data_IF_338814341208
#
_entry.id   IF_338814341208
#
_cell.length_a   1.000
_cell.length_b   1.000
_cell.length_c   1.000
_cell.angle_alpha   90.00
_cell.angle_beta   90.00
_cell.angle_gamma   90.00
#
_symmetry.space_group_name_H-M   'P 1'
#
loop_
_entity.id
_entity.type
_entity.pdbx_description
1 polymer ?
#
# COMPACT_ATOMS: atom_id res chain seq x y z
N UNK A 1 -21.93 -9.65 0.63
CA UNK A 1 -23.53 -9.04 0.41
C UNK A 1 -23.49 -7.66 -0.49
N UNK A 2 -24.33 -7.28 -1.88
CA UNK A 2 -24.42 -6.31 -2.78
C UNK A 2 -25.01 -5.60 -2.25
N UNK A 3 -25.59 -4.33 -2.83
CA UNK A 3 -26.38 -3.46 -2.70
C UNK A 3 -27.07 -2.75 -3.51
N UNK A 4 -28.69 -2.48 -3.82
CA UNK A 4 -29.41 -2.52 -5.33
C UNK A 4 -29.17 -0.40 -4.83
N UNK A 5 -28.94 0.16 -5.97
CA UNK A 5 -28.76 1.71 -6.38
C UNK A 5 -28.87 1.93 -7.69
N UNK A 6 -30.05 3.00 -7.72
CA UNK A 6 -30.77 3.23 -9.13
C UNK A 6 -31.03 2.04 -9.87
N UNK A 7 -31.64 1.28 -9.46
CA UNK A 7 -32.12 -0.29 -10.21
C UNK A 7 -30.95 -1.28 -10.75
N UNK A 8 -29.74 -1.02 -10.31
CA UNK A 8 -28.53 -2.22 -10.53
C UNK A 8 -27.90 -2.48 -9.07
N UNK A 9 -27.76 -3.70 -9.26
CA UNK A 9 -26.83 -4.48 -7.82
C UNK A 9 -25.23 -4.49 -8.33
N UNK A 10 -24.87 -3.49 -7.36
CA UNK A 10 -23.20 -3.33 -7.26
C UNK A 10 -22.73 -4.39 -6.35
N UNK A 11 -21.88 -5.33 -6.44
CA UNK A 11 -20.86 -5.88 -5.43
C UNK A 11 -19.99 -5.87 -5.67
N UNK A 12 -19.23 -4.52 -4.71
CA UNK A 12 -18.17 -3.74 -4.80
C UNK A 12 -17.37 -3.96 -3.50
N UNK A 13 -16.17 -3.28 -3.55
CA UNK A 13 -15.02 -3.41 -2.10
C UNK A 13 -15.24 -1.72 -2.02
N UNK A 14 -15.45 -1.06 -0.76
CA UNK A 14 -15.43 -0.36 -0.87
C UNK A 14 -14.23 0.41 0.35
N UNK A 15 -13.00 0.82 0.10
CA UNK A 15 -12.08 1.01 0.74
C UNK A 15 -12.18 2.45 1.61
N UNK A 16 -13.02 2.89 1.38
CA UNK A 16 -13.70 4.23 2.35
C UNK A 16 -14.43 4.11 3.82
N UNK A 17 -14.13 4.17 4.57
CA UNK A 17 -14.70 4.12 5.89
C UNK A 17 -15.75 5.37 5.87
N UNK A 18 -16.81 5.49 6.70
CA UNK A 18 -17.58 6.23 7.26
C UNK A 18 -17.28 6.71 8.23
N UNK A 19 -16.79 7.82 7.86
CA UNK A 19 -16.21 9.30 9.17
C UNK A 19 -17.47 10.35 9.43
N UNK A 20 -18.48 9.57 9.78
CA UNK A 20 -19.61 10.54 9.62
C UNK A 20 -19.13 10.94 11.37
N UNK A 21 -19.52 10.26 12.26
CA UNK A 21 -18.93 10.54 13.70
C UNK A 21 -17.54 11.30 13.88
N UNK A 22 -16.68 11.24 13.16
CA UNK A 22 -15.53 12.06 13.42
C UNK A 22 -15.33 13.78 12.69
N UNK A 23 -16.52 13.37 11.51
CA UNK A 23 -16.80 15.03 11.08
C UNK A 23 -17.25 16.05 11.97
N UNK A 24 -18.45 15.36 12.61
CA UNK A 24 -19.19 15.79 13.43
C UNK A 24 -18.51 15.62 15.22
N UNK A 25 -17.42 15.51 15.73
CA UNK A 25 -16.51 15.64 16.68
C UNK A 25 -16.81 14.58 17.24
N UNK A 26 -17.91 13.70 17.41
CA UNK A 26 -18.44 12.72 18.06
C UNK A 26 -17.20 11.19 18.68
N UNK A 27 -16.29 11.27 17.85
CA UNK A 27 -15.47 10.29 17.49
C UNK A 27 -13.80 10.58 16.49
N UNK A 28 -13.27 9.36 17.14
CA UNK A 28 -11.98 9.22 16.19
C UNK A 28 -12.07 8.47 14.81
N UNK A 29 -11.35 8.92 13.84
CA UNK A 29 -11.13 8.08 12.94
C UNK A 29 -11.32 6.44 12.82
N UNK A 30 -12.08 6.28 11.95
CA UNK A 30 -12.35 4.57 12.19
C UNK A 30 -11.43 4.33 11.20
N UNK A 31 -10.52 5.02 10.16
CA UNK A 31 -9.42 4.37 9.42
C UNK A 31 -8.42 4.13 10.46
N UNK A 32 -7.29 3.46 10.41
CA UNK A 32 -6.30 3.31 10.87
C UNK A 32 -5.12 2.92 10.34
N UNK A 33 -5.76 2.27 9.19
CA UNK A 33 -4.77 1.64 8.13
C UNK A 33 -4.78 2.52 6.38
N UNK A 34 -3.40 2.72 5.95
CA UNK A 34 -3.35 3.19 5.27
C UNK A 34 -2.57 2.32 3.59
N UNK A 35 -2.49 2.02 2.60
CA UNK A 35 -1.83 1.33 2.36
C UNK A 35 -1.60 2.46 0.69
N UNK A 36 0.04 2.31 0.18
CA UNK A 36 0.43 3.36 -0.85
C UNK A 36 1.26 2.44 -2.03
N UNK A 37 0.48 2.60 -2.85
CA UNK A 37 0.75 1.77 -4.39
C UNK A 37 1.75 2.20 -5.24
N UNK A 38 2.75 2.32 -6.36
CA UNK A 38 3.10 2.44 -6.87
C UNK A 38 1.96 2.69 -8.08
N UNK A 39 2.63 3.45 -8.98
CA UNK A 39 1.75 3.83 -10.43
C UNK A 39 1.84 2.03 -11.44
N UNK A 40 2.52 1.12 -10.87
CA UNK A 40 2.61 -0.34 -11.69
C UNK A 40 2.07 -0.84 -10.49
N UNK A 41 1.27 -0.59 -9.33
CA UNK A 41 0.07 -1.14 -9.06
C UNK A 41 1.29 -2.02 -7.57
N UNK A 42 2.91 -2.29 -7.47
CA UNK A 42 2.87 -2.59 -5.82
C UNK A 42 3.01 -1.90 -4.87
N UNK A 43 2.57 -2.79 -4.23
CA UNK A 43 2.72 -2.06 -2.54
C UNK A 43 3.74 -1.84 -2.15
N UNK A 44 4.21 -0.03 -2.08
CA UNK A 44 5.00 0.43 -1.64
C UNK A 44 5.44 0.51 -0.38
N UNK A 45 4.58 0.84 0.56
CA UNK A 45 4.15 1.20 1.89
C UNK A 45 3.15 0.51 2.83
N UNK A 46 2.78 0.65 3.75
CA UNK A 46 1.53 0.60 4.74
C UNK A 46 1.72 1.67 5.97
N UNK A 47 0.51 2.06 6.01
CA UNK A 47 0.90 3.23 7.24
C UNK A 47 -0.52 2.48 8.55
N UNK A 48 0.30 2.03 9.49
CA UNK A 48 -0.77 1.79 10.85
C UNK A 48 -0.75 2.75 12.08
N UNK A 49 -2.05 3.13 12.18
CA UNK A 49 -1.64 4.81 13.42
C UNK A 49 -0.67 5.27 13.21
N UNK A 50 0.24 5.50 13.44
CA UNK A 50 1.32 6.54 13.28
C UNK A 50 2.87 5.99 12.84
N UNK A 51 2.77 4.47 12.61
CA UNK A 51 3.51 3.94 12.34
C UNK A 51 3.53 3.58 10.61
N UNK A 52 4.65 3.71 9.70
CA UNK A 52 4.47 3.52 8.50
C UNK A 52 6.02 2.84 8.41
N UNK A 53 5.61 1.49 7.47
CA UNK A 53 6.30 0.50 7.19
C UNK A 53 6.73 0.49 5.41
N UNK A 54 7.79 0.74 5.05
CA UNK A 54 8.52 0.70 3.60
C UNK A 54 8.78 -0.73 3.13
N UNK A 55 8.29 -1.57 2.24
CA UNK A 55 8.58 -2.55 1.13
C UNK A 55 9.29 -2.14 0.27
N UNK A 56 8.86 -1.29 -0.27
CA UNK A 56 9.76 -1.20 -1.68
C UNK A 56 10.01 0.38 -1.46
N UNK A 57 11.48 1.06 -1.81
CA UNK A 57 11.61 2.27 -2.02
C UNK A 57 12.41 3.06 -3.27
N UNK A 58 12.24 4.09 -3.48
CA UNK A 58 12.88 4.73 -4.87
C UNK A 58 14.18 5.07 -4.14
N UNK A 59 15.82 4.73 -5.16
CA UNK A 59 16.65 5.84 -4.57
C UNK A 59 17.01 6.23 -5.41
N UNK A 60 16.41 6.64 -6.28
CA UNK A 60 16.79 7.82 -7.53
C UNK A 60 16.30 9.06 -7.27
N UNK A 61 17.23 10.40 -7.76
CA UNK A 61 16.84 11.45 -7.16
C UNK A 61 16.58 12.44 -9.11
N UNK A 62 15.53 13.57 -9.00
CA UNK A 62 15.40 14.07 -9.85
C UNK A 62 14.82 13.71 -10.91
N UNK A 63 15.17 13.26 -11.96
CA UNK A 63 14.19 12.97 -13.29
C UNK A 63 14.81 11.47 -13.25
N UNK A 64 15.64 10.71 -12.68
CA UNK A 64 15.92 9.70 -12.82
C UNK A 64 14.93 8.53 -11.68
N UNK A 65 13.67 9.03 -10.97
CA UNK A 65 12.93 8.50 -10.13
C UNK A 65 12.05 8.06 -11.27
N UNK A 66 11.99 8.85 -12.67
CA UNK A 66 11.08 7.74 -13.48
C UNK A 66 11.62 7.19 -14.26
N UNK A 67 13.38 6.82 -14.26
CA UNK A 67 14.23 5.64 -14.95
C UNK A 67 14.43 4.42 -14.41
N UNK A 68 14.65 4.87 -13.31
CA UNK A 68 15.28 3.89 -12.17
C UNK A 68 14.13 2.64 -11.72
N UNK A 69 14.13 2.08 -11.78
CA UNK A 69 13.11 0.75 -11.30
C UNK A 69 13.51 0.87 -9.16
N UNK A 70 12.64 0.61 -8.67
CA UNK A 70 12.39 0.46 -7.82
C UNK A 70 12.83 -0.67 -6.88
N UNK A 71 13.22 -0.34 -5.30
CA UNK A 71 14.04 -1.22 -4.91
C UNK A 71 13.41 -2.02 -3.72
N UNK A 72 13.14 -3.16 -3.96
CA UNK A 72 12.65 -3.99 -2.80
C UNK A 72 13.15 -4.25 -1.65
N UNK A 73 12.79 -4.14 -0.54
CA UNK A 73 13.52 -4.27 0.82
C UNK A 73 13.74 -5.47 1.30
N UNK A 74 14.95 -6.28 1.86
CA UNK A 74 14.94 -7.54 2.32
C UNK A 74 13.75 -7.59 3.70
N UNK A 75 14.57 -6.36 4.44
CA UNK A 75 13.93 -5.97 5.41
C UNK A 75 13.09 -4.60 5.36
N UNK A 76 11.83 -4.59 5.68
CA UNK A 76 11.07 -3.34 5.47
C UNK A 76 11.58 -2.04 6.53
N UNK A 77 11.91 -0.81 6.17
CA UNK A 77 11.75 0.70 6.72
C UNK A 77 10.68 0.78 7.91
N UNK A 78 10.84 1.26 9.21
CA UNK A 78 9.71 1.11 9.64
C UNK A 78 10.19 2.90 10.50
N UNK A 79 9.29 3.98 10.00
CA UNK A 79 9.19 5.04 10.55
C UNK A 79 8.13 5.48 11.79
N UNK A 80 8.18 6.00 12.65
CA UNK A 80 7.28 6.32 13.40
C UNK A 80 6.80 7.99 12.92
N UNK A 81 6.03 8.26 12.02
CA UNK A 81 5.82 9.89 11.65
C UNK A 81 5.37 10.87 12.95
N UNK A 82 4.71 10.22 13.82
CA UNK A 82 5.21 11.47 15.31
C UNK A 82 6.37 12.20 15.37
N UNK A 83 7.12 11.30 15.13
CA UNK A 83 8.71 12.04 15.86
C UNK A 83 8.94 12.18 14.64
N UNK A 84 9.42 11.86 13.48
CA UNK A 84 9.95 11.57 11.94
C UNK A 84 8.59 11.63 11.31
N UNK A 85 8.28 12.87 10.73
CA UNK A 85 7.35 13.21 10.39
C UNK A 85 7.56 13.38 8.42
N UNK A 86 8.56 13.57 8.34
CA UNK A 86 9.43 13.52 6.85
C UNK A 86 10.17 12.05 6.66
N UNK A 87 9.74 11.30 7.57
CA UNK A 87 10.81 9.58 7.18
C UNK A 87 12.49 10.16 6.53
N UNK A 88 13.03 10.55 7.42
CA UNK A 88 14.48 10.94 7.68
C UNK A 88 15.19 9.95 8.21
N UNK A 89 14.77 9.59 9.21
CA UNK A 89 15.89 8.67 10.05
C UNK A 89 16.18 7.75 9.96
N UNK A 90 15.70 7.40 8.43
CA UNK A 90 16.88 6.26 8.23
C UNK A 90 18.42 6.56 7.56
N UNK A 91 18.16 8.09 7.32
CA UNK A 91 20.19 8.28 7.40
C UNK A 91 20.72 8.21 8.82
N UNK A 92 19.81 8.69 9.73
CA UNK A 92 20.70 8.77 11.01
C UNK A 92 21.23 7.47 11.91
N UNK A 93 22.39 7.88 11.91
CA UNK A 93 23.47 7.28 12.47
C UNK A 93 22.50 5.90 13.98
N UNK A 94 21.80 6.62 14.67
CA UNK A 94 21.14 5.70 15.41
C UNK A 94 19.64 4.96 15.11
N UNK A 95 19.29 5.46 13.63
CA UNK A 95 17.67 4.25 13.07
C UNK A 95 18.33 2.88 13.28
N UNK A 96 19.26 1.85 12.80
CA UNK A 96 19.65 0.24 12.47
C UNK A 96 19.18 0.22 14.15
N UNK A 97 19.67 0.93 15.62
CA UNK A 97 19.68 0.24 16.81
C UNK A 97 17.65 0.68 17.19
N UNK A 98 17.09 1.60 17.02
CA UNK A 98 16.04 2.04 16.92
C UNK A 98 14.73 1.14 16.48
N UNK A 99 15.40 0.75 15.08
CA UNK A 99 14.30 -0.11 14.15
C UNK A 99 14.36 -1.41 14.53
N UNK A 100 15.65 -2.02 14.99
CA UNK A 100 15.95 -3.27 15.69
C UNK A 100 15.29 -3.54 17.19
N UNK A 101 14.77 -2.54 17.63
CA UNK A 101 14.33 -2.71 19.14
C UNK A 101 13.12 -2.51 18.62
N UNK A 102 12.28 -2.42 17.44
CA UNK A 102 11.18 -2.18 17.39
C UNK A 102 10.54 -3.34 16.01
N UNK A 103 11.50 -4.36 16.18
CA UNK A 103 11.65 -5.07 14.52
C UNK A 103 10.11 -6.09 14.92
N UNK A 104 9.75 -6.13 16.43
CA UNK A 104 8.48 -7.16 16.59
C UNK A 104 7.13 -6.33 16.03
N UNK A 105 7.33 -4.90 15.90
CA UNK A 105 6.02 -4.42 14.90
C UNK A 105 5.74 -4.55 13.99
N UNK A 106 6.60 -5.14 13.20
CA UNK A 106 6.82 -5.76 11.46
C UNK A 106 5.50 -6.92 11.64
N UNK A 107 5.35 -7.71 12.38
CA UNK A 107 4.71 -9.06 12.74
C UNK A 107 3.24 -8.95 12.49
N UNK A 108 2.73 -7.46 13.61
CA UNK A 108 1.27 -7.00 13.23
C UNK A 108 1.04 -6.36 11.85
N UNK A 109 1.91 -5.55 11.26
CA UNK A 109 2.21 -4.96 10.26
C UNK A 109 1.76 -5.63 9.22
N UNK A 110 2.62 -7.37 8.70
CA UNK A 110 2.62 -7.86 8.27
C UNK A 110 0.99 -8.50 8.48
N UNK A 111 0.23 -8.40 8.89
CA UNK A 111 -0.83 -9.40 9.62
C UNK A 111 -2.03 -8.36 9.06
N UNK A 112 -1.93 -7.29 8.65
CA UNK A 112 -2.98 -6.29 8.65
C UNK A 112 -2.53 -6.18 6.92
N UNK A 113 -1.26 -6.00 6.42
CA UNK A 113 -1.11 -6.28 4.85
C UNK A 113 -1.65 -7.34 4.27
N UNK A 114 -1.28 -8.72 4.96
CA UNK A 114 -2.26 -9.80 4.78
C UNK A 114 -4.03 -10.23 4.70
N UNK A 115 -4.49 -8.57 5.32
CA UNK A 115 -5.83 -9.08 5.11
C UNK A 115 -6.21 -7.90 4.12
N UNK A 116 -5.22 -7.27 3.62
CA UNK A 116 -5.63 -6.55 2.23
C UNK A 116 -5.28 -7.48 0.98
N UNK A 117 -4.16 -8.64 0.85
CA UNK A 117 -4.08 -9.34 0.06
C UNK A 117 -5.21 -10.28 -0.49
N UNK A 118 -5.77 -10.19 1.24
CA UNK A 118 -7.15 -11.45 1.46
C UNK A 118 -8.32 -10.83 0.38
N UNK A 119 -8.62 -9.78 0.57
CA UNK A 119 -9.09 -8.72 0.14
C UNK A 119 -9.63 -9.11 -1.30
N UNK A 120 -8.15 -8.97 -2.20
CA UNK A 120 -8.16 -8.85 -3.81
C UNK A 120 -8.45 -10.64 -3.99
N UNK A 121 -8.84 -12.02 -2.87
CA UNK A 121 -9.06 -12.85 -3.21
C UNK A 121 -10.63 -12.97 -3.91
N UNK A 122 -11.15 -11.92 -2.92
CA UNK A 122 -12.78 -11.78 -3.08
C UNK A 122 -13.29 -10.51 -4.13
N UNK A 123 -12.29 -9.31 -4.45
CA UNK A 123 -12.83 -8.64 -4.92
C UNK A 123 -11.08 -8.20 -5.82
N UNK A 124 -10.71 -9.21 -6.77
CA UNK A 124 -9.78 -8.98 -7.90
C UNK A 124 -9.78 -7.31 -7.99
N UNK A 125 -8.76 -6.95 -8.81
CA UNK A 125 -8.46 -5.99 -9.06
C UNK A 125 -9.03 -5.41 -11.23
N UNK A 126 -10.21 -4.57 -11.21
CA UNK A 126 -10.97 -5.07 -12.14
C UNK A 126 -9.47 -4.33 -13.82
N UNK A 127 -9.23 -3.61 -12.88
CA UNK A 127 -8.15 -2.26 -13.69
C UNK A 127 -6.49 -3.08 -14.21
N UNK A 128 -5.76 -3.02 -15.21
CA UNK A 128 -4.12 -3.77 -14.48
C UNK A 128 -3.37 -1.57 -14.69
N UNK A 129 -2.51 -1.91 -13.73
CA UNK A 129 -1.61 -0.68 -14.04
C UNK A 129 -1.16 -0.50 -15.17
N UNK A 130 -1.01 1.04 -15.39
CA UNK A 130 -0.37 1.28 -16.45
C UNK A 130 0.98 1.23 -16.49
N UNK A 131 2.37 0.43 -16.97
CA UNK A 131 3.44 0.83 -17.36
C UNK A 131 3.23 0.74 -18.65
N UNK A 132 5.38 1.62 -18.76
CA UNK A 132 5.52 1.50 -20.02
C UNK A 132 6.96 0.54 -20.18
N UNK A 133 6.83 0.03 -19.09
CA UNK A 133 7.78 -1.58 -19.33
C UNK A 133 7.32 -2.28 -20.43
N UNK A 134 8.74 -2.87 -21.03
CA UNK A 134 8.27 -3.62 -22.28
C UNK A 134 7.99 -5.50 -22.05
N UNK A 135 7.57 -5.76 -20.52
CA UNK A 135 7.59 -6.74 -19.81
C UNK A 135 5.73 -6.70 -20.06
N UNK A 136 5.32 -5.49 -20.00
CA UNK A 136 3.85 -5.02 -20.21
C UNK A 136 3.22 -5.44 -21.55
N UNK A 137 4.10 -4.60 -22.14
CA UNK A 137 3.57 -4.48 -23.85
C UNK A 137 3.70 -6.35 -24.03
N UNK A 138 4.85 -6.82 -24.02
CA UNK A 138 4.75 -8.97 -24.14
C UNK A 138 3.42 -9.30 -23.50
N UNK A 139 3.25 -9.05 -22.46
CA UNK A 139 1.49 -9.36 -21.94
C UNK A 139 0.66 -9.08 -22.59
N UNK A 140 0.65 -8.06 -22.96
CA UNK A 140 -0.28 -7.87 -23.66
C UNK A 140 -0.74 -8.27 -25.27
N UNK A 141 0.55 -8.62 -25.62
CA UNK A 141 0.39 -9.43 -27.19
C UNK A 141 0.54 -10.80 -27.30
N UNK A 142 0.47 -11.13 -25.56
CA UNK A 142 0.04 -12.75 -25.01
C UNK A 142 -1.24 -13.20 -25.13
N UNK A 143 -2.14 -13.60 -25.95
CA UNK A 143 -3.55 -14.20 -25.85
C UNK A 143 -3.93 -14.57 -25.09
N UNK A 144 -4.73 -13.95 -23.96
CA UNK A 144 -5.55 -14.35 -22.74
C UNK A 144 -5.97 -15.77 -23.43
N UNK A 145 -5.67 -17.22 -23.42
CA UNK A 145 -6.41 -18.16 -23.33
C UNK A 145 -7.71 -18.09 -23.18
N UNK A 146 -8.72 -19.13 -23.51
CA UNK A 146 -9.97 -18.87 -22.99
C UNK A 146 -9.81 -19.65 -21.77
N UNK A 147 -10.57 -18.77 -20.91
CA UNK A 147 -10.36 -19.40 -19.27
C UNK A 147 -11.43 -20.79 -19.42
N UNK A 148 -11.10 -21.63 -18.81
CA UNK A 148 -12.20 -22.86 -18.02
C UNK A 148 -12.50 -22.34 -16.95
#
# INVERSE_FOLDING_TARGET
RGQDVGGRHYRVHLDGYDQNDLLHGYGPSKRREFFYFSDDGDLLAMRFDRLKAHFIVQRAEGFDVWREPFVHLRVPLLFDLRVDPFERGDVGMNYDDWMIRRAFLLVPLQTVAGRLFESFQEFPPRQRPASFTVDEAIEKLTPVGPGE
#
